data_IF_741205665018
#
_entry.id   IF_741205665018
#
_cell.length_a   1.000
_cell.length_b   1.000
_cell.length_c   1.000
_cell.angle_alpha   90.00
_cell.angle_beta   90.00
_cell.angle_gamma   90.00
#
_symmetry.space_group_name_H-M   'P 1'
#
loop_
_entity.id
_entity.type
_entity.pdbx_description
1 polymer ?
#
# COMPACT_ATOMS: atom_id res chain seq x y z
N UNK A 1 2.79 19.26 18.36
CA UNK A 1 1.55 19.14 18.36
C UNK A 1 0.85 19.94 19.49
N UNK A 2 1.56 19.98 21.43
CA UNK A 2 1.27 20.36 22.63
C UNK A 2 0.62 19.30 23.14
N UNK A 3 0.28 18.26 22.99
CA UNK A 3 -0.57 17.12 23.21
C UNK A 3 0.47 16.13 24.43
N UNK A 4 0.40 15.56 25.33
CA UNK A 4 1.10 15.01 26.07
C UNK A 4 0.43 13.39 25.69
N UNK A 5 1.96 12.14 25.23
CA UNK A 5 1.07 11.04 24.86
C UNK A 5 1.87 10.00 26.30
N UNK A 6 0.87 9.31 26.67
CA UNK A 6 1.76 7.77 27.67
C UNK A 6 2.35 7.12 26.72
N UNK A 7 3.16 6.39 27.23
CA UNK A 7 4.29 5.22 26.49
C UNK A 7 2.89 4.45 25.72
N UNK A 8 3.55 4.27 24.48
CA UNK A 8 2.90 3.28 23.47
C UNK A 8 1.77 4.04 22.96
N UNK A 9 1.35 5.62 23.81
CA UNK A 9 0.14 6.18 22.64
C UNK A 9 0.94 6.56 21.50
N UNK A 10 0.03 6.65 20.50
CA UNK A 10 0.12 6.55 18.66
C UNK A 10 -0.33 7.85 18.51
N UNK A 11 0.08 8.69 17.57
CA UNK A 11 -0.88 9.70 17.13
C UNK A 11 -0.03 9.88 15.55
N UNK A 12 -0.36 10.80 14.72
CA UNK A 12 -0.30 11.09 13.26
C UNK A 12 0.32 12.82 13.64
N UNK A 13 1.24 12.73 13.40
CA UNK A 13 1.92 14.05 13.43
C UNK A 13 1.82 15.43 12.36
N UNK A 14 1.09 16.36 12.76
CA UNK A 14 0.63 17.07 12.00
C UNK A 14 1.13 17.82 10.72
N UNK A 15 0.45 17.44 9.37
CA UNK A 15 0.92 17.83 8.15
C UNK A 15 1.88 16.97 7.59
N UNK A 16 1.98 14.95 8.30
CA UNK A 16 2.81 14.31 7.52
C UNK A 16 1.77 12.74 7.79
N UNK A 17 1.88 11.70 7.03
CA UNK A 17 1.43 10.73 6.64
C UNK A 17 2.29 9.71 7.62
N UNK A 18 2.28 9.46 8.67
CA UNK A 18 3.36 8.28 9.67
C UNK A 18 2.29 8.09 11.05
N UNK A 19 2.62 7.19 11.81
CA UNK A 19 2.48 6.67 12.63
C UNK A 19 3.49 7.26 13.51
N UNK A 20 3.29 7.99 14.99
CA UNK A 20 4.28 7.77 15.88
C UNK A 20 4.29 7.17 16.52
N UNK A 21 4.43 6.49 17.47
CA UNK A 21 4.36 5.65 19.01
C UNK A 21 5.56 6.11 19.75
N UNK A 22 5.16 7.04 20.80
CA UNK A 22 6.05 7.38 22.09
C UNK A 22 6.77 6.49 22.64
N UNK A 23 8.07 6.34 23.37
CA UNK A 23 8.56 5.43 23.43
C UNK A 23 8.84 5.94 25.46
N UNK A 24 8.32 6.89 25.92
CA UNK A 24 8.49 7.20 26.85
C UNK A 24 9.51 8.50 26.87
N UNK A 25 10.43 9.33 28.16
CA UNK A 25 11.18 10.01 28.60
C UNK A 25 11.69 11.17 27.25
N UNK A 26 10.29 11.37 26.77
CA UNK A 26 10.33 12.72 25.39
C UNK A 26 10.84 11.81 24.34
N UNK A 27 11.17 10.48 24.01
CA UNK A 27 11.42 9.97 22.89
C UNK A 27 10.09 9.39 21.98
N UNK A 28 10.26 9.13 20.82
CA UNK A 28 9.47 8.66 19.74
C UNK A 28 9.88 7.56 19.25
N UNK A 29 9.01 6.61 18.07
CA UNK A 29 9.87 6.59 16.71
C UNK A 29 8.50 6.40 15.75
N UNK A 30 9.00 6.52 14.26
CA UNK A 30 7.96 7.17 13.24
C UNK A 30 8.37 6.04 12.50
N UNK A 31 6.86 5.51 12.19
CA UNK A 31 7.07 4.46 11.05
C UNK A 31 6.10 5.21 9.72
N UNK A 32 6.55 5.38 8.76
CA UNK A 32 6.39 6.22 7.44
C UNK A 32 5.43 4.90 6.66
N UNK A 33 4.92 5.55 5.44
CA UNK A 33 4.55 5.13 4.70
C UNK A 33 5.46 4.10 4.04
N UNK A 34 4.83 2.62 3.51
CA UNK A 34 5.75 1.84 2.62
C UNK A 34 6.17 2.73 1.57
N UNK A 35 7.52 2.32 0.67
CA UNK A 35 7.87 2.95 -0.32
C UNK A 35 7.82 1.55 -1.89
N UNK A 36 7.02 2.63 -1.55
CA UNK A 36 5.94 1.67 -3.69
C UNK A 36 6.69 1.88 -4.50
N UNK A 37 7.61 1.26 -5.48
CA UNK A 37 8.01 1.77 -6.28
C UNK A 37 6.87 1.22 -7.65
N UNK A 38 6.65 1.96 -8.67
CA UNK A 38 6.34 1.63 -9.47
C UNK A 38 6.90 1.95 -11.46
N UNK A 39 6.77 1.17 -12.10
CA UNK A 39 6.89 1.48 -13.29
C UNK A 39 6.50 2.26 -14.11
N UNK A 40 6.70 3.78 -14.12
CA UNK A 40 6.59 4.42 -15.16
C UNK A 40 6.50 4.93 -16.37
N UNK A 41 7.62 4.16 -17.16
CA UNK A 41 7.63 3.79 -18.11
C UNK A 41 6.37 2.56 -18.95
N UNK A 42 5.70 2.10 -18.04
CA UNK A 42 4.37 1.02 -18.24
C UNK A 42 3.27 2.44 -18.08
N UNK A 43 3.59 3.30 -17.79
CA UNK A 43 2.30 4.24 -17.47
C UNK A 43 1.45 3.98 -15.80
N UNK A 44 2.56 3.35 -14.69
CA UNK A 44 1.94 3.12 -13.59
C UNK A 44 2.01 4.88 -12.86
N UNK A 45 1.18 5.17 -12.01
CA UNK A 45 1.46 6.62 -10.83
C UNK A 45 1.75 6.07 -9.57
N UNK A 46 1.71 6.61 -9.00
CA UNK A 46 1.06 6.94 -7.18
C UNK A 46 0.41 8.04 -6.98
N UNK A 47 -0.30 7.46 -6.48
CA UNK A 47 -1.70 8.30 -5.78
C UNK A 47 -0.62 9.41 -4.21
N UNK A 48 -0.74 11.09 -4.49
CA UNK A 48 -0.04 11.57 -3.33
C UNK A 48 -0.66 11.32 -2.23
N UNK A 49 0.57 11.35 -1.43
CA UNK A 49 0.16 11.46 0.21
C UNK A 49 -0.92 12.68 0.32
N UNK A 50 -1.90 12.24 0.84
CA UNK A 50 -2.82 13.53 1.90
C UNK A 50 -2.96 12.35 3.36
N UNK A 51 -2.23 13.87 4.53
CA UNK A 51 -2.36 14.22 5.33
C UNK A 51 -3.43 14.38 6.28
N UNK A 52 -4.02 14.91 5.48
CA UNK A 52 -5.95 15.29 6.13
C UNK A 52 -6.82 13.60 6.29
N UNK A 53 -5.86 12.25 6.15
CA UNK A 53 -6.16 10.60 6.00
C UNK A 53 -5.92 10.35 7.88
N UNK A 54 -6.38 9.68 7.96
CA UNK A 54 -5.86 8.90 8.96
C UNK A 54 -4.93 8.03 8.53
N UNK A 55 -3.42 7.70 9.05
CA UNK A 55 -2.15 6.33 8.69
C UNK A 55 -3.16 4.98 9.14
N UNK A 56 -2.82 4.06 8.19
CA UNK A 56 -2.01 4.26 7.28
C UNK A 56 -3.15 4.35 5.96
N UNK A 57 -4.30 5.36 5.59
CA UNK A 57 -4.94 5.45 4.74
C UNK A 57 -5.03 6.65 4.23
N UNK A 58 -4.05 7.71 4.59
CA UNK A 58 -3.70 8.87 4.11
C UNK A 58 -1.60 8.31 3.12
N UNK A 59 -1.24 7.21 2.74
CA UNK A 59 -0.78 6.89 2.58
C UNK A 59 -0.76 6.74 0.63
N UNK A 60 0.48 6.62 -0.33
CA UNK A 60 0.39 6.74 -1.39
C UNK A 60 0.22 5.38 -1.83
N UNK A 61 -1.13 5.60 -2.98
CA UNK A 61 -1.01 3.74 -3.48
C UNK A 61 -0.80 3.60 -5.07
N UNK A 62 -0.56 2.66 -5.39
CA UNK A 62 0.11 2.87 -7.00
C UNK A 62 -1.49 2.46 -7.89
N UNK A 63 -1.47 3.49 -8.72
CA UNK A 63 -2.34 3.31 -10.14
C UNK A 63 -1.96 2.90 -11.24
N UNK A 64 -2.81 2.38 -11.79
CA UNK A 64 -2.28 1.25 -12.59
C UNK A 64 -2.56 2.47 -13.81
N UNK A 65 -1.82 2.17 -15.15
CA UNK A 65 -1.67 2.87 -16.66
C UNK A 65 -3.23 2.86 -17.17
N UNK A 66 -3.53 3.59 -17.21
CA UNK A 66 -4.99 3.99 -18.05
C UNK A 66 -4.40 3.50 -19.41
N UNK A 67 -5.29 2.80 -20.12
CA UNK A 67 -4.68 2.07 -21.16
C UNK A 67 -4.52 3.05 -22.27
N UNK A 68 -3.71 3.16 -22.84
CA UNK A 68 -3.39 4.37 -23.84
C UNK A 68 -4.32 4.12 -25.02
N UNK A 69 -5.06 3.11 -25.44
CA UNK A 69 -5.58 3.01 -26.80
C UNK A 69 -6.54 4.37 -26.81
N UNK A 70 -6.70 5.26 -27.91
CA UNK A 70 -7.61 6.27 -27.67
C UNK A 70 -9.15 6.02 -28.27
N UNK A 71 -9.33 4.67 -28.50
CA UNK A 71 -10.73 4.08 -28.49
C UNK A 71 -10.72 3.12 -27.59
N UNK A 72 -11.56 3.73 -26.55
CA UNK A 72 -12.17 2.54 -25.58
C UNK A 72 -12.91 1.12 -26.13
N UNK A 73 -13.46 1.18 -27.18
CA UNK A 73 -13.95 0.15 -28.04
C UNK A 73 -13.41 -1.15 -28.53
N UNK A 74 -12.16 -0.30 -28.79
CA UNK A 74 -11.09 -1.42 -29.11
C UNK A 74 -10.45 -1.92 -27.87
N UNK A 75 -10.76 -2.01 -26.93
CA UNK A 75 -9.81 -2.38 -25.21
C UNK A 75 -11.08 -3.66 -24.82
N UNK A 76 -10.42 -4.78 -25.44
CA UNK A 76 -10.80 -6.12 -24.92
C UNK A 76 -10.63 -6.23 -23.39
N UNK A 77 -11.56 -6.91 -23.12
CA UNK A 77 -11.21 -7.20 -21.42
C UNK A 77 -10.49 -8.38 -21.69
N UNK A 78 -9.78 -9.07 -19.98
CA UNK A 78 -9.01 -9.72 -20.15
C UNK A 78 -9.71 -11.09 -19.84
N UNK A 79 -8.98 -12.25 -19.30
CA UNK A 79 -10.06 -13.27 -19.55
C UNK A 79 -8.62 -14.35 -18.89
N UNK A 80 -9.29 -15.02 -17.82
CA UNK A 80 -8.70 -15.97 -16.69
C UNK A 80 -9.50 -16.69 -15.69
N UNK A 81 -9.39 -18.03 -15.83
CA UNK A 81 -9.87 -19.06 -15.04
C UNK A 81 -11.95 -18.99 -15.70
N UNK A 82 -11.70 -18.75 -16.72
CA UNK A 82 -12.97 -18.82 -17.19
C UNK A 82 -13.71 -17.64 -16.82
N UNK A 83 -13.19 -16.56 -16.21
CA UNK A 83 -13.86 -15.18 -15.74
C UNK A 83 -13.34 -14.43 -16.84
N UNK A 84 -14.59 -12.86 -17.01
CA UNK A 84 -13.87 -11.79 -17.93
C UNK A 84 -13.38 -10.71 -16.74
N UNK A 85 -12.82 -9.34 -17.00
CA UNK A 85 -12.41 -9.02 -16.06
C UNK A 85 -12.47 -7.35 -16.91
N UNK A 86 -13.10 -6.61 -17.15
CA UNK A 86 -13.49 -5.08 -17.48
C UNK A 86 -11.45 -4.51 -17.45
N UNK A 87 -11.28 -3.42 -18.01
CA UNK A 87 -10.33 -2.97 -18.31
C UNK A 87 -10.29 -1.79 -16.62
N UNK A 88 -9.11 -2.03 -16.08
CA UNK A 88 -9.49 -1.62 -14.40
C UNK A 88 -9.30 -2.23 -13.56
N UNK A 89 -9.98 -3.74 -13.56
CA UNK A 89 -10.76 -4.43 -12.66
C UNK A 89 -9.37 -4.97 -12.17
N UNK A 90 -9.57 -5.70 -11.00
CA UNK A 90 -8.33 -6.32 -10.13
C UNK A 90 -8.77 -7.70 -10.09
N UNK A 91 -7.51 -8.37 -9.88
CA UNK A 91 -7.63 -10.08 -9.31
C UNK A 91 -6.81 -10.03 -8.46
N UNK A 92 -6.65 -10.47 -7.89
CA UNK A 92 -5.81 -11.77 -6.89
C UNK A 92 -5.51 -12.70 -7.60
N UNK A 93 -4.13 -13.30 -7.16
CA UNK A 93 -3.49 -14.31 -8.33
C UNK A 93 -3.19 -15.05 -6.96
N UNK A 94 -3.45 -16.77 -6.33
CA UNK A 94 -3.47 -17.05 -5.48
C UNK A 94 -1.94 -17.48 -5.41
N UNK A 95 -1.36 -17.12 -4.43
CA UNK A 95 -0.23 -17.35 -3.38
C UNK A 95 0.76 -16.18 -3.88
N UNK A 96 0.29 -14.98 -4.18
CA UNK A 96 0.55 -14.16 -5.17
C UNK A 96 0.53 -12.42 -4.40
N UNK A 97 1.09 -11.90 -3.90
CA UNK A 97 0.49 -10.66 -2.99
C UNK A 97 0.95 -9.12 -4.17
N UNK A 98 0.02 -8.84 -4.95
CA UNK A 98 -0.24 -7.54 -5.39
C UNK A 98 -1.11 -7.36 -6.01
N UNK A 99 -1.45 -6.23 -6.66
CA UNK A 99 -1.85 -5.42 -7.66
C UNK A 99 -2.38 -5.66 -8.77
N UNK A 100 -3.29 -6.05 -9.17
CA UNK A 100 -3.08 -7.13 -10.58
C UNK A 100 -3.73 -6.67 -11.41
N UNK A 101 -3.95 -5.98 -12.16
CA UNK A 101 -5.27 -4.95 -13.11
C UNK A 101 -5.28 -5.62 -14.61
N UNK A 102 -6.05 -5.45 -15.46
CA UNK A 102 -6.36 -5.72 -16.59
C UNK A 102 -6.51 -4.29 -17.06
N UNK A 103 -4.73 -4.64 -18.19
CA UNK A 103 -4.72 -3.38 -19.10
C UNK A 103 -5.07 -3.49 -20.22
N UNK A 104 -6.11 -4.17 -20.51
CA UNK A 104 -7.10 -5.01 -21.62
C UNK A 104 -6.26 -5.78 -23.01
N UNK A 105 -6.88 -6.31 -23.82
CA UNK A 105 -6.44 -6.78 -24.42
C UNK A 105 -5.81 -8.11 -24.46
N UNK A 106 -6.50 -8.93 -23.30
CA UNK A 106 -5.78 -9.77 -22.47
C UNK A 106 -4.49 -9.59 -22.09
N UNK A 107 -3.98 -9.00 -21.53
CA UNK A 107 -2.70 -8.18 -20.83
C UNK A 107 -3.49 -7.96 -19.32
N UNK A 108 -2.08 -8.42 -18.12
CA UNK A 108 -2.28 -7.80 -17.31
C UNK A 108 -0.90 -6.90 -16.87
N UNK A 109 -1.60 -6.04 -15.74
CA UNK A 109 -0.02 -5.04 -15.31
C UNK A 109 -0.26 -5.21 -13.88
N UNK A 110 1.03 -5.23 -12.54
CA UNK A 110 0.96 -5.46 -11.78
C UNK A 110 1.56 -3.94 -10.89
N UNK A 111 1.35 -4.29 -9.69
CA UNK A 111 2.32 -3.61 -9.23
C UNK A 111 2.57 -4.35 -7.20
N UNK A 112 3.53 -4.24 -6.70
CA UNK A 112 4.02 -5.19 -5.60
C UNK A 112 4.03 -4.20 -4.48
N UNK A 113 4.01 -5.36 -3.01
CA UNK A 113 4.17 -4.39 -2.10
C UNK A 113 5.44 -3.50 -1.75
N UNK A 114 5.21 -2.52 -1.24
CA UNK A 114 6.27 -1.37 -0.71
C UNK A 114 6.99 -2.22 0.54
N UNK A 115 8.63 -1.70 -0.14
CA UNK A 115 9.39 -1.76 1.05
C UNK A 115 8.59 -0.82 2.40
N UNK A 116 8.99 -1.42 3.81
CA UNK A 116 8.58 -0.83 5.12
C UNK A 116 9.80 -0.06 5.58
N UNK A 117 10.31 1.06 5.72
CA UNK A 117 11.19 0.98 6.61
C UNK A 117 10.66 1.01 8.26
N UNK A 118 11.66 -0.02 8.83
CA UNK A 118 11.19 -0.63 10.20
C UNK A 118 11.94 0.13 11.53
N UNK A 119 11.10 0.95 11.91
CA UNK A 119 11.33 1.98 13.20
C UNK A 119 12.28 0.64 13.85
N UNK A 120 13.50 1.35 15.48
CA UNK A 120 13.91 0.69 16.09
C UNK A 120 13.03 -0.55 17.00
N UNK A 121 13.16 -1.62 17.20
CA UNK A 121 12.63 -2.96 17.95
C UNK A 121 10.85 -3.11 17.10
N UNK A 122 10.95 -2.51 16.15
CA UNK A 122 9.66 -3.41 14.97
C UNK A 122 10.30 -4.66 14.53
N UNK A 123 9.51 -5.27 13.90
CA UNK A 123 9.62 -6.26 12.84
C UNK A 123 8.72 -6.53 11.57
N UNK A 124 9.06 -7.24 11.01
CA UNK A 124 7.83 -7.12 9.50
C UNK A 124 7.23 -8.20 10.22
N UNK A 125 5.92 -8.09 9.87
CA UNK A 125 4.65 -9.32 9.30
C UNK A 125 5.29 -10.36 7.99
N UNK A 126 4.88 -11.53 7.92
CA UNK A 126 5.49 -12.13 6.37
C UNK A 126 3.96 -11.55 5.78
N UNK A 127 3.54 -11.70 4.49
CA UNK A 127 2.83 -11.08 3.75
C UNK A 127 2.06 -12.80 4.30
N UNK A 128 0.61 -12.61 3.68
CA UNK A 128 -0.71 -13.01 3.22
C UNK A 128 -1.24 -12.97 2.01
N UNK A 129 -1.00 -13.81 1.27
CA UNK A 129 -1.31 -14.21 -0.28
C UNK A 129 -3.08 -14.40 -0.29
N UNK A 130 -3.27 -14.70 0.83
CA UNK A 130 -4.93 -14.88 1.00
C UNK A 130 -5.69 -14.07 0.95
N UNK A 131 -5.11 -12.30 1.37
CA UNK A 131 -6.24 -11.61 1.05
C UNK A 131 -5.89 -10.92 -0.14
N UNK A 132 -6.97 -9.93 -0.15
CA UNK A 132 -6.91 -9.04 -1.38
C UNK A 132 -5.19 -8.16 -1.30
N UNK A 133 -5.03 -7.30 -1.70
CA UNK A 133 -4.13 -6.49 -1.93
C UNK A 133 -4.96 -4.80 -1.86
N UNK A 134 -4.39 -4.15 -0.71
CA UNK A 134 -3.19 -4.23 -0.08
C UNK A 134 -2.97 -5.02 1.00
N UNK A 135 -3.89 -4.86 1.21
CA UNK A 135 -4.28 -6.47 2.97
C UNK A 135 -3.18 -7.43 3.29
N UNK A 136 -2.84 -7.95 2.31
CA UNK A 136 -1.81 -9.09 1.54
C UNK A 136 -0.40 -8.73 2.39
N UNK A 137 0.02 -7.41 2.04
CA UNK A 137 1.68 -7.14 2.25
C UNK A 137 1.50 -7.31 3.54
N UNK A 138 2.52 -7.56 3.70
CA UNK A 138 3.65 -7.07 4.74
C UNK A 138 3.40 -5.75 5.92
N UNK A 139 3.00 -6.08 7.10
CA UNK A 139 3.22 -5.19 8.03
C UNK A 139 4.01 -4.34 9.26
N UNK A 140 4.42 -3.41 9.71
CA UNK A 140 5.55 -3.09 10.71
C UNK A 140 4.46 -3.49 12.01
N UNK A 141 5.21 -4.61 12.86
CA UNK A 141 4.75 -4.91 13.98
C UNK A 141 5.26 -4.18 15.36
N UNK A 142 4.79 -3.63 16.24
CA UNK A 142 5.77 -3.21 16.97
C UNK A 142 5.94 -4.26 17.82
N UNK A 143 7.73 -3.54 18.85
CA UNK A 143 7.59 -4.56 19.61
C UNK A 143 6.97 -4.84 21.12
N UNK A 144 7.44 -6.38 21.53
CA UNK A 144 6.01 -7.39 22.62
C UNK A 144 6.33 -6.13 23.98
N UNK A 145 5.62 -5.45 24.52
CA UNK A 145 5.46 -5.11 25.15
C UNK A 145 5.97 -6.08 26.55
N UNK A 146 7.28 -6.32 27.01
CA UNK A 146 7.99 -6.33 28.45
C UNK A 146 7.40 -5.59 29.36
N UNK A 147 6.23 -7.03 29.94
CA UNK A 147 5.44 -6.73 31.15
C UNK A 147 6.45 -6.61 32.44
#
# INVERSE_FOLDING_TARGET
NGNIYEKEGKWQPVGECAEATCQGNGEYTKLGCALIQVDESAGWTLTEEDPSKSYPECCPQPVPPASTTEDPSLRFPCFEDGKIYEVGEQRDIPGYCGLNVCAGNNKWTQAACGLIALPEGYTLSPEDPSKPYPDCCAKAIPPKKNK
#
